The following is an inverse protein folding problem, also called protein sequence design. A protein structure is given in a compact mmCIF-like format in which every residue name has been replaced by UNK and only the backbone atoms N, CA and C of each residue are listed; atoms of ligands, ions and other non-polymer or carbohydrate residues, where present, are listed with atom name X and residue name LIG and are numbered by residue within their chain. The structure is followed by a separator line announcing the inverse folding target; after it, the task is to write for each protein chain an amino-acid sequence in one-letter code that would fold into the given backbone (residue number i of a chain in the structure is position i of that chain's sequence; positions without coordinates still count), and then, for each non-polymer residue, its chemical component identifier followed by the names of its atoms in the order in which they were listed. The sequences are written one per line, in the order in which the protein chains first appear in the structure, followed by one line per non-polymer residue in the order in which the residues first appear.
data_IF_452324471485
#
_entry.id   IF_452324471485
#
_cell.length_a   1.000
_cell.length_b   1.000
_cell.length_c   1.000
_cell.angle_alpha   90.00
_cell.angle_beta   90.00
_cell.angle_gamma   90.00
#
_symmetry.space_group_name_H-M   'P 1'
#
loop_
_entity.id
_entity.type
_entity.pdbx_description
1 polymer ?
#
# COMPACT_ATOMS: atom_id res chain seq x y z
N UNK A 1 -0.32 -13.69 14.76
CA UNK A 1 0.73 -13.08 15.10
C UNK A 1 2.13 -13.81 14.84
N UNK A 2 2.17 -13.71 13.40
CA UNK A 2 3.34 -14.32 13.11
C UNK A 2 4.82 -13.37 12.67
N UNK A 3 5.69 -12.82 13.54
CA UNK A 3 6.73 -12.41 13.40
C UNK A 3 7.40 -10.96 14.10
N UNK A 4 6.62 -10.77 15.09
CA UNK A 4 5.63 -9.71 15.46
C UNK A 4 6.44 -8.63 16.63
N UNK A 5 7.40 -8.53 15.98
CA UNK A 5 8.27 -7.50 17.48
C UNK A 5 7.36 -5.72 17.50
N UNK A 6 6.09 -5.85 17.60
CA UNK A 6 5.32 -5.08 17.46
C UNK A 6 5.24 -3.87 18.94
N UNK A 7 5.48 -2.91 18.65
CA UNK A 7 5.51 -1.35 19.36
C UNK A 7 4.93 -0.19 18.06
N UNK A 8 4.80 1.16 18.52
CA UNK A 8 4.31 1.48 19.61
C UNK A 8 2.89 2.10 19.40
N UNK A 9 1.79 1.03 20.71
CA UNK A 9 1.69 0.15 20.79
C UNK A 9 0.58 -0.80 20.20
N UNK A 10 0.85 -2.19 20.08
CA UNK A 10 -0.68 -3.30 20.41
C UNK A 10 -1.25 -2.72 19.29
N UNK A 11 -0.62 -2.45 17.90
CA UNK A 11 -1.65 -1.95 16.57
C UNK A 11 -3.15 -0.88 16.96
N UNK A 12 -2.97 -0.16 18.21
CA UNK A 12 -3.58 0.95 19.42
C UNK A 12 -5.04 -0.58 19.80
N UNK A 13 -4.26 -1.59 20.85
CA UNK A 13 -4.89 -2.80 21.11
C UNK A 13 -5.46 -3.85 20.18
N UNK A 14 -4.77 -3.94 19.05
CA UNK A 14 -5.45 -4.61 17.62
C UNK A 14 -6.48 -4.07 16.82
N UNK A 15 -6.52 -2.90 16.79
CA UNK A 15 -7.93 -2.12 16.61
C UNK A 15 -8.81 -2.03 17.60
N UNK A 16 -8.56 -2.17 18.83
CA UNK A 16 -9.09 -2.66 20.34
C UNK A 16 -10.18 -3.28 20.03
N UNK A 17 -9.35 -4.58 19.72
CA UNK A 17 -10.13 -6.04 19.85
C UNK A 17 -11.25 -6.38 18.51
N UNK A 18 -11.23 -6.29 18.01
CA UNK A 18 -12.71 -6.54 16.70
C UNK A 18 -13.68 -5.03 17.09
N UNK A 19 -13.86 -4.19 17.82
CA UNK A 19 -14.32 -3.54 18.91
C UNK A 19 -15.57 -2.95 18.25
N UNK A 20 -16.78 -4.25 18.69
CA UNK A 20 -16.68 -4.95 19.98
C UNK A 20 -17.62 -5.80 19.74
N UNK A 21 -17.70 -6.91 19.02
CA UNK A 21 -19.00 -8.01 18.93
C UNK A 21 -19.34 -8.32 17.39
N UNK A 22 -18.81 -7.97 16.41
CA UNK A 22 -19.33 -8.61 15.40
C UNK A 22 -18.78 -10.19 15.16
N UNK A 23 -18.32 -11.06 16.20
CA UNK A 23 -17.91 -12.02 16.13
C UNK A 23 -18.07 -13.29 17.30
N UNK A 24 -19.83 -13.23 17.86
CA UNK A 24 -19.98 -14.56 18.29
C UNK A 24 -19.39 -15.69 17.84
N UNK A 25 -18.62 -15.85 16.93
CA UNK A 25 -17.81 -16.53 15.84
C UNK A 25 -16.70 -16.64 15.28
N UNK A 26 -15.80 -15.90 16.06
CA UNK A 26 -14.23 -15.92 15.23
C UNK A 26 -13.57 -17.34 15.39
N UNK A 27 -13.17 -17.67 14.23
CA UNK A 27 -13.09 -19.06 14.41
C UNK A 27 -11.23 -19.36 14.09
N UNK A 28 -10.37 -18.23 13.07
CA UNK A 28 -8.59 -18.18 13.16
C UNK A 28 -8.11 -16.77 12.82
N UNK A 29 -7.34 -16.34 13.39
CA UNK A 29 -6.56 -15.14 13.12
C UNK A 29 -4.84 -15.07 13.06
N UNK A 30 -4.23 -14.83 12.16
CA UNK A 30 -2.76 -14.81 11.44
C UNK A 30 -2.57 -13.79 11.48
N UNK A 31 -1.30 -13.40 11.53
CA UNK A 31 -0.41 -12.12 11.53
C UNK A 31 1.29 -12.20 11.33
N UNK A 32 1.04 -12.46 9.86
CA UNK A 32 3.02 -12.49 9.35
C UNK A 32 3.03 -11.02 9.05
N UNK A 33 4.29 -10.91 8.60
CA UNK A 33 5.37 -10.85 9.74
C UNK A 33 5.70 -9.06 10.45
N UNK A 34 4.68 -8.76 10.88
CA UNK A 34 4.41 -7.08 10.88
C UNK A 34 5.34 -5.84 10.51
N UNK A 35 5.70 -6.30 9.53
CA UNK A 35 6.16 -4.64 8.76
C UNK A 35 6.05 -5.29 7.26
N UNK A 36 4.74 -5.99 6.90
CA UNK A 36 4.92 -6.16 5.44
C UNK A 36 4.75 -4.78 4.56
N UNK A 37 5.70 -5.12 3.88
CA UNK A 37 6.67 -4.33 3.44
C UNK A 37 8.37 -4.40 2.87
N UNK A 38 8.94 -5.34 3.85
CA UNK A 38 10.25 -5.68 3.67
C UNK A 38 10.82 -5.65 2.81
N UNK A 39 10.05 -7.21 2.15
CA UNK A 39 10.72 -7.63 0.81
C UNK A 39 9.84 -6.67 -0.59
N UNK A 40 10.37 -6.24 -1.47
CA UNK A 40 9.85 -6.09 -2.81
C UNK A 40 10.05 -7.12 -3.82
N UNK A 41 9.22 -7.14 -5.02
CA UNK A 41 9.04 -8.43 -5.90
C UNK A 41 10.23 -7.55 -6.81
N UNK A 42 11.34 -7.98 -7.13
CA UNK A 42 12.48 -7.42 -8.22
C UNK A 42 12.07 -7.34 -9.77
N UNK A 43 11.22 -8.18 -9.62
CA UNK A 43 10.65 -8.32 -11.21
C UNK A 43 9.66 -7.39 -11.95
N UNK A 44 8.62 -6.77 -10.79
CA UNK A 44 7.89 -5.94 -10.77
C UNK A 44 8.20 -4.58 -11.04
N UNK A 45 9.34 -4.27 -10.26
CA UNK A 45 10.03 -2.85 -9.68
C UNK A 45 9.84 -1.90 -11.26
N UNK A 46 9.82 -1.32 -11.14
CA UNK A 46 10.19 -0.38 -12.08
C UNK A 46 11.63 -0.08 -12.52
N UNK A 47 12.42 0.11 -13.83
CA UNK A 47 14.08 0.63 -13.59
C UNK A 47 14.27 1.64 -13.03
N UNK A 48 13.21 2.46 -12.57
CA UNK A 48 13.22 4.34 -12.42
C UNK A 48 13.52 4.12 -10.50
N UNK A 49 13.36 2.47 -10.18
CA UNK A 49 13.33 2.47 -8.79
C UNK A 49 14.26 1.74 -8.53
N UNK A 50 15.11 2.40 -6.95
CA UNK A 50 16.44 1.58 -6.38
C UNK A 50 15.46 1.37 -4.93
N UNK A 51 16.03 -0.12 -4.65
CA UNK A 51 15.89 -0.73 -3.36
C UNK A 51 17.02 -0.16 -2.46
N UNK A 52 16.79 0.16 -1.06
CA UNK A 52 18.11 0.66 -0.49
C UNK A 52 17.45 -0.14 1.06
N UNK A 53 18.51 -0.32 1.79
CA UNK A 53 18.32 -0.72 3.44
C UNK A 53 17.64 -1.85 3.07
N UNK A 54 17.86 -3.10 2.62
CA UNK A 54 17.48 -4.27 2.75
C UNK A 54 16.37 -4.56 1.89
N UNK A 55 15.75 -3.37 0.78
CA UNK A 55 14.12 -3.56 0.28
C UNK A 55 13.46 -2.64 1.01
N UNK A 56 13.62 -2.34 1.90
CA UNK A 56 12.60 -1.73 2.96
C UNK A 56 12.09 0.05 2.26
N UNK A 57 13.62 0.17 1.22
CA UNK A 57 13.25 1.59 1.28
C UNK A 57 13.11 1.77 -0.39
N UNK A 58 12.27 2.40 -0.86
CA UNK A 58 12.25 2.71 -2.33
C UNK A 58 12.41 4.36 -2.78
N UNK A 59 13.04 4.16 -3.68
CA UNK A 59 13.90 5.39 -4.18
C UNK A 59 13.67 5.49 -5.68
N UNK A 60 13.50 6.88 -6.03
CA UNK A 60 13.52 6.86 -7.40
C UNK A 60 14.76 7.87 -8.23
N UNK A 61 14.87 7.03 -8.94
CA UNK A 61 15.94 7.79 -9.41
C UNK A 61 16.04 8.83 -10.67
N UNK A 62 16.52 9.46 -11.24
CA UNK A 62 16.64 10.40 -12.45
C UNK A 62 17.33 9.46 -13.40
N UNK A 63 18.23 8.69 -13.39
CA UNK A 63 19.41 7.98 -13.96
C UNK A 63 19.12 6.31 -14.12
N UNK A 64 18.78 6.17 -15.05
CA UNK A 64 18.27 4.12 -15.16
C UNK A 64 20.05 4.37 -16.05
N UNK A 65 20.65 3.46 -14.53
CA UNK A 65 22.12 2.72 -15.42
C UNK A 65 21.33 1.77 -15.83
N UNK A 66 21.94 1.22 -17.05
CA UNK A 66 21.75 0.07 -17.73
C UNK A 66 22.17 -1.25 -17.64
N UNK A 67 23.00 -1.04 -16.21
CA UNK A 67 23.53 -2.19 -15.42
C UNK A 67 23.69 -3.22 -14.80
N UNK A 68 22.55 -2.80 -13.77
CA UNK A 68 21.94 -3.96 -13.37
C UNK A 68 21.78 -4.99 -14.17
N UNK A 69 22.17 -6.11 -14.33
CA UNK A 69 21.60 -7.12 -15.22
C UNK A 69 20.32 -7.90 -14.18
N UNK A 70 19.45 -7.21 -14.94
CA UNK A 70 17.95 -7.60 -13.99
C UNK A 70 17.05 -7.82 -15.67
N UNK A 71 16.93 -9.31 -15.61
CA UNK A 71 16.41 -10.02 -16.58
C UNK A 71 15.03 -9.67 -16.71
N UNK A 72 14.73 -10.13 -18.53
CA UNK A 72 13.59 -9.19 -19.01
C UNK A 72 12.18 -10.25 -18.32
N UNK A 73 11.73 -9.41 -17.41
CA UNK A 73 10.52 -9.97 -16.82
C UNK A 73 9.17 -8.83 -17.45
N UNK A 74 8.00 -10.21 -17.67
CA UNK A 74 7.01 -9.43 -18.68
C UNK A 74 5.95 -8.69 -17.33
N UNK A 75 6.39 -8.74 -15.87
CA UNK A 75 5.39 -8.44 -15.07
C UNK A 75 5.96 -7.26 -14.63
N UNK A 76 7.54 -6.85 -14.86
CA UNK A 76 8.24 -5.64 -14.71
C UNK A 76 7.08 -4.07 -14.70
N UNK A 77 6.61 -3.42 -14.44
CA UNK A 77 6.46 -1.92 -14.60
C UNK A 77 7.31 -1.25 -15.39
N UNK A 78 6.47 -0.36 -16.39
CA UNK A 78 7.44 0.47 -17.12
C UNK A 78 7.07 1.88 -16.53
N UNK A 79 5.76 1.77 -15.77
CA UNK A 79 5.87 3.07 -14.65
C UNK A 79 6.67 3.22 -13.57
N UNK A 80 6.84 4.16 -13.02
CA UNK A 80 7.94 4.14 -11.72
C UNK A 80 6.92 3.56 -10.18
N UNK A 81 6.42 2.03 -10.88
CA UNK A 81 5.90 1.47 -9.78
C UNK A 81 6.44 0.21 -9.36
N UNK A 82 5.98 -0.08 -8.52
CA UNK A 82 6.57 -1.62 -7.76
C UNK A 82 5.24 -2.77 -7.03
N UNK A 83 5.09 -3.82 -6.93
CA UNK A 83 5.01 -4.55 -5.90
C UNK A 83 5.57 -5.23 -4.98
N UNK A 84 5.04 -5.18 -3.73
CA UNK A 84 5.14 -6.34 -2.62
C UNK A 84 5.13 -7.53 -3.45
N UNK A 85 5.84 -8.45 -2.85
CA UNK A 85 5.94 -9.72 -3.07
C UNK A 85 4.97 -11.13 -2.54
N UNK A 86 4.00 -10.08 -1.49
CA UNK A 86 3.34 -11.31 -1.37
C UNK A 86 1.64 -10.37 -1.05
N UNK A 87 0.74 -11.59 -1.67
CA UNK A 87 -0.38 -10.94 -2.09
C UNK A 87 -1.22 -11.60 -0.78
N UNK A 88 -2.65 -10.31 -0.59
CA UNK A 88 -3.13 -9.74 0.79
C UNK A 88 -4.54 -10.95 0.62
N UNK A 89 -4.95 -11.47 1.58
CA UNK A 89 -6.45 -12.30 1.61
C UNK A 89 -7.24 -12.58 2.74
N UNK A 90 -6.83 -11.61 3.83
CA UNK A 90 -7.07 -11.22 5.15
C UNK A 90 -7.35 -10.30 5.84
N UNK A 91 -7.39 -9.81 6.87
CA UNK A 91 -7.22 -8.92 7.33
C UNK A 91 -6.01 -8.44 7.85
N UNK A 92 -5.33 -7.53 6.72
CA UNK A 92 -3.75 -7.01 7.10
C UNK A 92 -3.65 -5.63 7.52
N UNK A 93 -2.91 -5.17 7.69
CA UNK A 93 -2.08 -3.87 8.45
C UNK A 93 -0.45 -3.29 7.78
N UNK A 94 -0.57 -2.43 8.03
CA UNK A 94 0.72 -2.13 7.09
C UNK A 94 1.01 -0.85 7.88
N UNK A 95 2.21 0.45 7.80
CA UNK A 95 2.60 1.48 7.82
C UNK A 95 3.77 1.72 6.78
N UNK A 96 3.62 3.31 6.03
CA UNK A 96 3.94 3.33 4.94
C UNK A 96 4.94 5.05 5.20
N UNK A 97 6.25 5.16 5.32
CA UNK A 97 6.76 6.47 5.88
C UNK A 97 7.14 7.24 4.44
N UNK A 98 6.29 8.50 3.40
CA UNK A 98 6.65 8.83 2.56
C UNK A 98 7.00 10.15 2.27
N UNK A 99 7.91 10.55 0.99
CA UNK A 99 8.24 11.58 0.88
C UNK A 99 8.28 11.80 0.04
N UNK A 100 7.54 13.34 -1.36
CA UNK A 100 7.85 13.54 -2.55
C UNK A 100 6.22 13.23 -2.78
N UNK A 101 6.29 12.77 -4.57
CA UNK A 101 4.73 12.09 -4.44
C UNK A 101 4.57 10.49 -4.84
N UNK A 102 4.06 10.01 -3.65
CA UNK A 102 4.15 8.61 -3.59
C UNK A 102 2.37 8.13 -3.84
N UNK A 103 2.20 6.95 -4.23
CA UNK A 103 0.95 6.47 -4.31
C UNK A 103 1.06 5.59 -3.62
N UNK A 104 -0.12 4.87 -2.84
CA UNK A 104 0.01 3.66 -1.36
C UNK A 104 -1.31 3.13 -2.04
N UNK A 105 -0.80 1.74 -2.73
CA UNK A 105 -1.69 0.86 -3.52
C UNK A 105 -2.40 -0.49 -3.02
N UNK A 106 -3.33 -0.64 -3.34
CA UNK A 106 -3.64 -2.26 -3.40
C UNK A 106 -3.59 -2.65 -4.90
N UNK A 107 -3.60 -3.46 -5.54
CA UNK A 107 -4.08 -4.03 -6.73
C UNK A 107 -4.33 -5.49 -7.23
N UNK A 108 -4.69 -6.30 -8.13
CA UNK A 108 -4.88 -7.27 -8.57
C UNK A 108 -3.72 -7.47 -9.20
N UNK A 109 -2.59 -8.77 -9.28
CA UNK A 109 -1.98 -8.68 -10.09
C UNK A 109 -1.90 -8.74 -11.67
N UNK A 110 -2.99 -8.78 -12.09
CA UNK A 110 -3.83 -8.77 -13.31
C UNK A 110 -3.65 -7.08 -13.95
N UNK A 111 -3.11 -6.47 -13.01
CA UNK A 111 -2.97 -4.68 -13.29
C UNK A 111 -1.71 -4.55 -14.36
N UNK A 112 -2.13 -3.32 -15.46
CA UNK A 112 -1.17 -3.29 -16.51
C UNK A 112 0.21 -3.51 -16.20
N UNK A 113 1.36 -3.80 -17.03
CA UNK A 113 1.99 -3.29 -16.91
C UNK A 113 3.07 -2.46 -17.79
N UNK A 114 2.15 -1.88 -18.91
CA UNK A 114 2.88 -1.03 -19.88
C UNK A 114 2.51 0.55 -19.90
N UNK A 115 3.20 1.18 -20.73
CA UNK A 115 2.99 2.57 -20.99
C UNK A 115 1.34 2.97 -21.39
N UNK A 116 0.58 2.36 -20.59
CA UNK A 116 -0.70 2.81 -21.02
C UNK A 116 -1.86 3.29 -19.74
N UNK A 117 -3.00 3.29 -19.66
CA UNK A 117 -4.25 4.13 -18.93
C UNK A 117 -4.48 2.51 -18.27
N UNK A 118 -4.26 1.25 -18.33
CA UNK A 118 -4.88 -0.03 -17.49
C UNK A 118 -3.50 -0.34 -16.32
N UNK A 119 -2.11 0.64 -16.46
CA UNK A 119 -0.85 0.51 -15.24
C UNK A 119 -0.97 1.06 -14.26
N UNK A 120 -1.70 2.06 -14.48
CA UNK A 120 -1.37 3.47 -13.37
C UNK A 120 -2.22 2.95 -12.01
N UNK A 121 -1.47 2.78 -11.13
CA UNK A 121 -2.21 1.85 -9.86
C UNK A 121 -2.94 3.23 -9.38
N UNK A 122 -4.54 2.88 -9.47
CA UNK A 122 -5.61 3.74 -8.81
C UNK A 122 -6.65 4.31 -9.92
N UNK A 123 -5.73 4.22 -10.75
CA UNK A 123 -6.40 4.45 -12.64
C UNK A 123 -6.53 3.33 -13.29
N UNK A 124 -7.70 2.25 -13.03
CA UNK A 124 -8.23 1.31 -13.07
C UNK A 124 -8.83 0.93 -12.18
N UNK A 125 -9.97 -0.09 -12.80
CA UNK A 125 -11.05 -0.66 -11.85
C UNK A 125 -10.27 -2.07 -10.84
N UNK A 126 -9.02 -2.38 -11.26
CA UNK A 126 -7.63 -3.28 -10.71
C UNK A 126 -7.16 -2.88 -9.48
N UNK A 127 -7.19 -2.22 -9.40
CA UNK A 127 -6.51 -1.03 -7.91
C UNK A 127 -7.17 -0.15 -7.24
N UNK A 128 -6.53 0.39 -5.94
CA UNK A 128 -7.37 1.42 -5.45
C UNK A 128 -5.97 2.39 -4.86
N UNK A 129 -5.93 3.29 -4.91
CA UNK A 129 -4.65 4.24 -4.23
C UNK A 129 -4.44 5.44 -3.50
N UNK A 130 -3.97 5.45 -2.33
CA UNK A 130 -4.21 7.03 -1.63
C UNK A 130 -2.80 7.48 -2.50
N UNK A 131 -2.76 8.45 -3.21
CA UNK A 131 -1.81 9.80 -3.61
C UNK A 131 -1.28 10.34 -2.74
N UNK A 132 -0.17 10.41 -2.32
CA UNK A 132 -0.06 11.12 -1.20
C UNK A 132 1.07 12.38 -2.20
N UNK A 133 1.22 13.41 -1.73
CA UNK A 133 2.09 14.07 -2.31
C UNK A 133 2.57 15.96 -1.60
N UNK A 134 3.67 15.79 -1.56
CA UNK A 134 4.03 17.55 -0.40
C UNK A 134 4.43 18.51 -1.63
N UNK A 135 3.45 19.37 -1.28
CA UNK A 135 3.53 20.53 -2.10
C UNK A 135 4.14 21.79 -1.64
N UNK A 136 4.50 23.06 -2.33
CA UNK A 136 4.93 24.34 -1.52
C UNK A 136 3.80 24.62 -0.01
N UNK A 137 2.14 24.17 -0.33
CA UNK A 137 1.37 24.67 0.46
C UNK A 137 0.89 23.66 1.98
N UNK A 138 1.86 22.18 1.97
CA UNK A 138 2.19 21.16 2.84
C UNK A 138 1.34 19.91 2.12
N UNK A 139 1.69 19.08 2.77
CA UNK A 139 0.91 17.61 2.14
C UNK A 139 -0.59 17.57 1.74
N UNK A 140 -0.65 16.69 1.02
CA UNK A 140 -2.26 16.51 -0.02
C UNK A 140 -2.34 15.06 -0.31
N UNK A 141 -3.49 14.58 -0.40
CA UNK A 141 -3.95 13.64 -0.37
C UNK A 141 -5.10 13.45 -1.47
N UNK A 142 -4.84 12.56 -2.52
CA UNK A 142 -5.95 12.24 -3.18
C UNK A 142 -6.30 10.54 -3.11
N UNK A 143 -7.76 10.33 -3.05
CA UNK A 143 -8.31 8.81 -3.37
C UNK A 143 -8.43 8.43 -4.70
N UNK A 144 -7.59 7.46 -5.38
CA UNK A 144 -7.96 7.36 -6.92
C UNK A 144 -8.40 5.61 -6.88
N UNK A 145 -9.22 5.63 -7.96
CA UNK A 145 -10.02 4.21 -8.22
C UNK A 145 -10.61 4.65 -9.51
N UNK A 146 -10.12 3.57 -10.62
CA UNK A 146 -10.82 3.73 -11.99
C UNK A 146 -10.57 5.06 -12.71
N UNK A 147 -11.89 5.82 -12.75
CA UNK A 147 -11.50 7.41 -13.56
C UNK A 147 -11.87 8.43 -12.12
N UNK A 148 -12.00 7.90 -10.85
CA UNK A 148 -12.52 8.52 -9.95
C UNK A 148 -11.36 9.75 -8.79
N UNK A 149 -11.22 10.37 -8.62
CA UNK A 149 -10.14 11.00 -7.98
C UNK A 149 -10.97 11.93 -7.29
N UNK A 150 -10.61 11.75 -6.13
CA UNK A 150 -11.53 12.48 -5.02
C UNK A 150 -10.24 12.96 -3.53
N UNK A 151 -10.12 14.63 -4.12
CA UNK A 151 -9.19 15.21 -2.76
C UNK A 151 -9.99 15.44 -1.78
N UNK A 152 -8.54 15.02 -1.11
CA UNK A 152 -8.84 14.93 0.82
C UNK A 152 -8.27 15.92 1.60
N UNK A 153 -9.17 16.78 2.10
CA UNK A 153 -8.78 17.59 3.08
C UNK A 153 -7.85 18.20 3.83
N UNK A 154 -8.09 16.90 5.19
CA UNK A 154 -7.36 16.71 6.36
C UNK A 154 -7.63 15.10 6.36
N UNK A 155 -6.84 14.44 7.57
CA UNK A 155 -5.68 14.88 8.07
C UNK A 155 -4.10 15.07 6.77
N UNK A 156 -2.97 15.52 7.31
CA UNK A 156 -1.83 15.25 6.52
C UNK A 156 -0.54 15.02 6.77
N UNK A 157 -0.19 13.71 7.61
CA UNK A 157 1.49 13.45 8.01
C UNK A 157 1.82 12.45 6.81
N UNK A 158 3.39 12.04 7.50
CA UNK A 158 4.36 11.61 6.22
C UNK A 158 4.39 10.37 6.73
N UNK A 159 3.47 9.50 7.42
CA UNK A 159 3.38 8.57 8.08
C UNK A 159 1.58 7.98 7.50
N UNK A 160 1.41 6.67 6.81
CA UNK A 160 0.44 6.42 6.67
C UNK A 160 -0.02 5.07 7.50
N UNK A 161 -0.79 4.62 7.81
CA UNK A 161 -1.36 3.21 7.99
C UNK A 161 -2.21 2.84 7.14
N UNK A 162 -2.27 1.45 6.90
CA UNK A 162 -3.18 0.81 5.76
C UNK A 162 -3.88 -0.08 6.23
N UNK A 163 -5.17 -0.46 6.28
CA UNK A 163 -6.02 -1.57 7.18
C UNK A 163 -6.33 -1.83 5.41
N UNK A 164 -6.57 -3.45 5.20
CA UNK A 164 -7.04 -4.03 4.38
C UNK A 164 -8.14 -5.06 4.84
N UNK A 165 -9.40 -4.91 5.13
CA UNK A 165 -10.21 -5.98 5.32
C UNK A 165 -10.57 -6.78 3.61
N UNK A 166 -10.06 -7.78 3.39
CA UNK A 166 -10.30 -8.43 2.21
C UNK A 166 -11.85 -9.15 2.22
N UNK A 167 -11.63 -10.23 2.78
CA UNK A 167 -13.00 -10.69 3.21
C UNK A 167 -14.62 -9.20 3.66
N UNK A 168 -14.15 -8.52 4.49
CA UNK A 168 -15.11 -7.49 4.59
C UNK A 168 -15.20 -6.80 3.33
N UNK A 169 -14.12 -6.55 2.32
CA UNK A 169 -14.39 -5.71 1.20
C UNK A 169 -14.13 -4.21 1.82
N UNK A 170 -12.77 -3.87 2.32
CA UNK A 170 -12.81 -2.82 2.68
C UNK A 170 -11.07 -2.50 2.81
N UNK A 171 -10.90 -1.33 2.17
CA UNK A 171 -9.27 -0.83 2.59
C UNK A 171 -9.59 0.96 3.19
N UNK A 172 -9.19 0.60 4.15
CA UNK A 172 -8.96 2.28 4.83
C UNK A 172 -7.31 2.43 5.33
N UNK A 173 -7.30 3.75 4.72
CA UNK A 173 -6.29 4.41 5.14
C UNK A 173 -5.98 6.06 6.11
N UNK A 174 -5.38 5.82 7.03
CA UNK A 174 -5.10 6.30 8.54
C UNK A 174 -4.07 6.87 8.61
N UNK A 175 -3.78 8.75 8.83
CA UNK A 175 -3.23 9.17 8.78
C UNK A 175 -2.24 8.74 10.99
N UNK A 176 -1.09 8.77 10.85
CA UNK A 176 -0.03 8.06 11.88
C UNK A 176 0.58 9.31 12.49
N UNK A 177 -0.33 10.18 13.47
CA UNK A 177 0.48 11.25 14.14
C UNK A 177 0.20 11.29 15.75
N UNK A 178 1.91 11.04 16.68
CA UNK A 178 1.89 10.59 17.64
C UNK A 178 1.29 9.74 18.60
N UNK A 179 1.72 8.79 17.84
CA UNK A 179 0.19 7.20 18.62
C UNK A 179 -1.26 7.01 18.22
N UNK A 180 -1.27 8.38 17.47
CA UNK A 180 -3.03 8.13 17.23
C UNK A 180 -3.23 8.40 15.59
N UNK A 181 -4.04 6.98 15.27
CA UNK A 181 -4.69 6.59 13.77
C UNK A 181 -5.82 8.03 13.45
N UNK A 182 -5.37 9.05 12.66
CA UNK A 182 -7.18 9.74 12.13
C UNK A 182 -7.59 8.43 10.12
N UNK A 183 -8.70 8.71 10.63
CA UNK A 183 -8.74 8.30 8.87
C UNK A 183 -9.04 9.14 8.18
N UNK A 184 -8.84 8.93 7.02
CA UNK A 184 -8.49 10.03 5.46
C UNK A 184 -8.92 9.01 5.08
N UNK A 185 -9.62 7.92 4.43
CA UNK A 185 -10.56 7.43 3.83
C UNK A 185 -10.40 5.74 3.73
N UNK A 186 -11.45 5.08 3.27
CA UNK A 186 -12.22 3.82 3.63
C UNK A 186 -12.70 3.99 1.91
N UNK A 187 -12.37 3.26 1.05
CA UNK A 187 -12.70 2.29 -0.05
C UNK A 187 -13.37 1.18 0.61
N UNK A 188 -14.88 1.02 -0.34
CA UNK A 188 -15.39 -0.76 -0.19
C UNK A 188 -15.36 -1.16 -1.55
N UNK A 189 -15.35 -1.97 -1.74
CA UNK A 189 -14.86 -2.97 -2.62
C UNK A 189 -15.65 -4.63 -2.71
N UNK A 190 -16.05 -4.68 -3.45
CA UNK A 190 -15.95 -6.66 -2.97
C UNK A 190 -14.46 -7.05 -4.26
N UNK A 191 -13.70 -7.84 -3.09
CA UNK A 191 -12.30 -8.25 -3.80
C UNK A 191 -12.43 -9.63 -4.57
N UNK A 192 -11.96 -9.66 -5.56
CA UNK A 192 -12.60 -10.89 -6.16
C UNK A 192 -11.33 -11.91 -6.23
N UNK A 193 -10.06 -11.51 -6.55
CA UNK A 193 -8.99 -12.10 -6.39
C UNK A 193 -7.45 -11.19 -5.11
N UNK A 194 -6.73 -12.39 -4.60
CA UNK A 194 -5.58 -11.21 -3.77
C UNK A 194 -4.82 -9.85 -4.18
N UNK A 195 -4.66 -9.78 -3.37
CA UNK A 195 -4.47 -8.01 -3.27
C UNK A 195 -2.61 -7.46 -3.20
N UNK A 196 -1.98 -7.78 -4.11
CA UNK A 196 -0.92 -6.93 -3.75
C UNK A 196 -0.62 -5.35 -3.15
N UNK A 197 -0.44 -5.59 -2.37
CA UNK A 197 0.35 -4.22 -2.19
C UNK A 197 1.73 -3.43 -3.11
N UNK A 198 1.73 -1.87 -3.66
CA UNK A 198 1.77 -1.34 -4.43
C UNK A 198 1.63 0.10 -3.74
N UNK A 199 3.13 0.58 -4.92
CA UNK A 199 3.55 2.15 -4.83
C UNK A 199 4.23 2.39 -5.75
#
# INVERSE_FOLDING_TARGET
LSGCQVTEDGCSFLASALKSNMASHLKQLDLSYNHPGDNVEMNTASRRLVLAEGNREVKTTKMVNATAAQTHSEDRFKRSQVFCDEAQTGLCYWEVEWKGTVGIAVAYNTVGRKWDSSSGLGSNDMSWSLLCSTTVHGNTYTALHGTMSTPIKEPHCQKIAVMLDWEGGTLSYYSVSSGKLSLIHTFEAKFTEPLLPGF
#
